data_IF_090480438673
#
_entry.id   IF_090480438673
#
_cell.length_a   1.000
_cell.length_b   1.000
_cell.length_c   1.000
_cell.angle_alpha   90.00
_cell.angle_beta   90.00
_cell.angle_gamma   90.00
#
_symmetry.space_group_name_H-M   'P 1'
#
loop_
_entity.id
_entity.type
_entity.pdbx_description
1 polymer ?
#
# COMPACT_ATOMS: atom_id res chain seq x y z
N UNK A 1 10.49 2.48 -0.61
CA UNK A 1 9.37 2.35 -1.42
C UNK A 1 9.33 2.61 -3.09
N UNK A 2 10.70 3.17 -3.17
CA UNK A 2 10.84 3.57 -4.68
C UNK A 2 12.45 3.47 -5.18
N UNK A 3 12.51 3.34 -6.47
CA UNK A 3 14.04 2.83 -6.82
C UNK A 3 14.51 4.62 -7.10
N UNK A 4 14.98 5.27 -6.59
CA UNK A 4 15.70 6.80 -7.27
C UNK A 4 16.73 6.43 -7.97
N UNK A 5 17.62 5.24 -7.55
CA UNK A 5 18.79 4.95 -8.25
C UNK A 5 18.66 4.33 -9.35
N UNK A 6 17.57 3.77 -9.47
CA UNK A 6 17.45 3.46 -11.27
C UNK A 6 16.03 4.62 -11.68
N UNK A 7 16.53 5.95 -11.99
CA UNK A 7 16.25 7.09 -12.42
C UNK A 7 15.85 6.83 -13.88
N UNK A 8 14.67 6.89 -14.95
CA UNK A 8 15.00 7.04 -15.96
C UNK A 8 13.84 8.20 -16.59
N UNK A 9 14.06 8.42 -17.74
CA UNK A 9 13.08 9.24 -18.70
C UNK A 9 11.87 8.51 -19.19
N UNK A 10 10.40 9.06 -18.60
CA UNK A 10 9.38 8.48 -18.99
C UNK A 10 9.17 7.78 -20.36
N UNK A 11 10.26 8.76 -21.16
CA UNK A 11 9.97 8.15 -22.92
C UNK A 11 11.03 7.21 -22.85
N UNK A 12 11.83 6.73 -22.57
CA UNK A 12 12.60 5.52 -22.29
C UNK A 12 12.10 4.54 -21.94
N UNK A 13 11.43 4.81 -20.59
CA UNK A 13 10.65 3.61 -20.20
C UNK A 13 9.43 2.85 -21.15
N UNK A 14 8.57 4.14 -21.40
CA UNK A 14 7.50 3.46 -22.27
C UNK A 14 7.88 2.87 -23.50
N UNK A 15 9.17 3.04 -24.51
CA UNK A 15 9.92 2.66 -25.29
C UNK A 15 10.00 1.44 -24.97
N UNK A 16 11.22 1.11 -24.13
CA UNK A 16 11.29 0.03 -23.79
C UNK A 16 10.15 -0.87 -23.78
N UNK A 17 8.93 -0.43 -22.94
CA UNK A 17 8.15 -1.46 -22.71
C UNK A 17 7.69 -1.86 -23.72
N UNK A 18 6.91 -1.17 -24.59
CA UNK A 18 6.15 -1.25 -26.37
C UNK A 18 7.16 -2.12 -26.99
N UNK A 19 8.88 -1.86 -26.47
CA UNK A 19 9.79 -3.23 -27.09
C UNK A 19 9.65 -4.87 -26.75
N UNK A 20 8.95 -4.85 -25.48
CA UNK A 20 8.98 -6.23 -24.68
C UNK A 20 7.50 -6.61 -24.79
N UNK A 21 6.70 -5.98 -25.05
CA UNK A 21 5.56 -6.15 -25.18
C UNK A 21 5.26 -6.54 -23.51
N UNK A 22 5.66 -5.75 -22.73
CA UNK A 22 5.01 -5.04 -21.27
C UNK A 22 4.37 -4.59 -21.61
N UNK A 23 3.52 -4.30 -20.21
CA UNK A 23 3.01 -2.83 -20.24
C UNK A 23 3.74 -1.75 -19.07
N UNK A 24 3.68 -0.85 -19.03
CA UNK A 24 4.34 0.07 -17.68
C UNK A 24 3.75 1.33 -17.57
N UNK A 25 3.28 1.36 -16.30
CA UNK A 25 2.20 2.44 -15.81
C UNK A 25 3.25 3.27 -15.35
N UNK A 26 2.35 4.61 -15.32
CA UNK A 26 3.10 6.27 -14.29
C UNK A 26 2.38 6.86 -13.99
N UNK A 27 2.57 7.01 -12.56
CA UNK A 27 1.21 8.19 -11.97
C UNK A 27 2.18 9.03 -11.40
N UNK A 28 1.70 10.33 -10.86
CA UNK A 28 2.21 11.45 -9.91
C UNK A 28 2.12 10.05 -8.14
N UNK A 29 3.41 11.29 -7.25
CA UNK A 29 3.38 10.59 -5.90
C UNK A 29 3.26 12.53 -5.56
N UNK A 30 2.45 12.48 -4.43
CA UNK A 30 2.57 13.52 -3.84
C UNK A 30 2.13 13.61 -1.88
N UNK A 31 2.85 14.70 -1.59
CA UNK A 31 2.80 14.33 0.32
C UNK A 31 1.26 14.92 0.79
N UNK A 32 0.77 14.27 1.75
CA UNK A 32 -0.39 14.80 2.32
C UNK A 32 0.37 15.15 4.23
N UNK A 33 0.21 15.88 4.33
CA UNK A 33 0.22 16.94 5.64
C UNK A 33 -0.73 16.92 6.45
N UNK A 34 -1.24 16.48 7.61
CA UNK A 34 -2.22 16.22 8.95
C UNK A 34 -1.84 16.54 9.92
N UNK A 35 -2.51 17.32 10.63
CA UNK A 35 -2.00 17.23 12.20
C UNK A 35 -3.46 16.87 12.76
N UNK A 36 -2.73 15.86 13.76
CA UNK A 36 -3.52 14.69 14.86
C UNK A 36 -3.96 15.40 15.62
N UNK A 37 -5.03 14.67 16.09
CA UNK A 37 -5.77 15.56 17.54
C UNK A 37 -5.50 16.95 17.59
N UNK A 38 -6.26 17.77 16.34
CA UNK A 38 -6.48 19.51 16.12
C UNK A 38 -7.48 19.79 16.73
N UNK A 39 -8.41 19.33 17.38
CA UNK A 39 -9.27 19.67 18.22
C UNK A 39 -8.78 19.85 19.50
N UNK A 40 -7.62 19.44 20.24
CA UNK A 40 -6.80 19.30 21.36
C UNK A 40 -6.33 21.17 21.47
N UNK A 41 -6.09 21.07 22.29
CA UNK A 41 -5.30 22.79 22.73
C UNK A 41 -3.88 22.64 21.86
N UNK A 42 -3.79 24.36 21.50
CA UNK A 42 -2.62 24.41 20.86
C UNK A 42 -1.16 23.47 21.53
N UNK A 43 -0.79 23.78 22.54
CA UNK A 43 0.23 23.19 23.24
C UNK A 43 0.29 21.77 23.36
N UNK A 44 -0.77 21.37 23.43
CA UNK A 44 -1.01 19.74 23.96
C UNK A 44 -0.17 19.27 23.51
N UNK A 45 0.81 18.31 23.55
CA UNK A 45 1.71 17.71 23.51
C UNK A 45 1.19 16.48 22.71
N UNK A 46 0.04 16.22 22.02
CA UNK A 46 -0.68 14.86 21.34
C UNK A 46 -0.71 15.21 20.19
N UNK A 47 -0.40 16.78 20.00
CA UNK A 47 -1.23 17.53 18.62
C UNK A 47 0.25 16.82 17.73
N UNK A 48 0.36 16.39 16.80
CA UNK A 48 1.18 15.72 15.97
C UNK A 48 0.94 16.04 14.63
N UNK A 49 1.64 16.77 13.98
CA UNK A 49 1.74 16.35 12.31
C UNK A 49 2.09 14.86 12.01
N UNK A 50 1.21 14.09 10.85
CA UNK A 50 1.55 13.38 10.31
C UNK A 50 1.42 13.41 9.06
N UNK A 51 3.24 13.07 8.01
CA UNK A 51 3.11 13.27 6.90
C UNK A 51 2.52 11.71 6.30
N UNK A 52 1.98 11.28 4.92
CA UNK A 52 2.04 10.34 3.94
C UNK A 52 2.36 10.91 2.70
N UNK A 53 2.92 9.86 1.92
CA UNK A 53 3.30 9.61 0.55
C UNK A 53 2.23 8.81 0.34
N UNK A 54 1.62 9.72 -0.99
CA UNK A 54 0.65 9.11 -1.67
C UNK A 54 0.75 9.03 -3.29
N UNK A 55 0.15 7.48 -3.41
CA UNK A 55 -0.03 7.64 -5.24
C UNK A 55 -1.16 8.47 -5.87
N UNK A 56 -1.30 9.37 -6.86
CA UNK A 56 -2.36 9.89 -7.54
C UNK A 56 -2.76 8.53 -8.24
N UNK A 57 -4.22 7.62 -7.57
CA UNK A 57 -4.25 6.39 -8.26
C UNK A 57 -5.91 6.67 -9.50
N UNK A 58 -6.15 8.21 -9.05
CA UNK A 58 -6.95 8.30 -10.01
C UNK A 58 -6.19 9.03 -11.27
N UNK A 59 -5.19 8.65 -11.68
CA UNK A 59 -4.58 9.26 -12.65
C UNK A 59 -3.33 8.42 -13.22
N UNK A 60 -3.53 7.05 -13.36
CA UNK A 60 -2.60 6.34 -13.56
C UNK A 60 -2.32 5.89 -14.96
N UNK A 61 -1.48 6.27 -16.20
CA UNK A 61 -1.47 6.23 -17.35
C UNK A 61 -0.38 5.16 -17.90
N UNK A 62 -1.23 4.49 -18.81
CA UNK A 62 0.16 3.46 -19.10
C UNK A 62 1.10 3.84 -20.73
N UNK A 63 2.02 2.74 -20.98
CA UNK A 63 2.42 3.48 -21.77
C UNK A 63 2.53 4.13 -23.52
N UNK A 64 0.89 3.77 -23.46
CA UNK A 64 0.21 4.35 -24.54
C UNK A 64 -0.21 5.75 -24.29
N UNK A 65 -0.50 6.29 -23.11
CA UNK A 65 -1.16 7.53 -22.48
C UNK A 65 -2.56 7.54 -22.33
N UNK A 66 -2.96 5.72 -22.26
CA UNK A 66 -4.53 5.41 -21.55
C UNK A 66 -4.63 5.50 -20.15
N UNK A 67 -5.47 5.34 -19.54
CA UNK A 67 -5.86 4.65 -18.19
C UNK A 67 -5.50 3.18 -17.93
N UNK A 68 -4.47 3.12 -17.08
CA UNK A 68 -4.13 1.83 -16.91
C UNK A 68 -5.69 1.09 -16.01
N UNK A 69 -5.38 -0.09 -16.57
CA UNK A 69 -6.10 -1.18 -15.60
C UNK A 69 -5.31 -1.85 -14.99
N UNK A 70 -6.25 -2.18 -13.91
CA UNK A 70 -5.89 -2.77 -12.63
C UNK A 70 -6.31 -3.83 -12.38
N UNK A 71 -5.71 -5.11 -11.44
CA UNK A 71 -6.69 -6.42 -10.74
C UNK A 71 -7.70 -5.71 -10.22
N UNK A 72 -9.18 -6.57 -10.60
CA UNK A 72 -10.49 -6.02 -10.11
C UNK A 72 -10.63 -6.89 -8.76
N UNK A 73 -9.53 -7.07 -8.17
CA UNK A 73 -9.51 -7.17 -6.49
C UNK A 73 -9.06 -6.24 -5.52
N UNK A 74 -10.30 -5.91 -5.46
CA UNK A 74 -10.27 -5.22 -3.73
C UNK A 74 -10.13 -6.00 -2.96
N UNK A 75 -9.28 -5.30 -1.86
CA UNK A 75 -9.12 -6.06 -0.23
C UNK A 75 -10.39 -6.13 0.36
N UNK A 76 -11.11 -7.15 0.93
CA UNK A 76 -11.43 -7.70 1.23
C UNK A 76 -11.81 -7.53 3.58
N UNK A 77 -11.60 -6.28 3.85
CA UNK A 77 -11.47 -6.59 5.32
C UNK A 77 -12.55 -7.28 6.04
N UNK A 78 -12.65 -7.74 7.04
CA UNK A 78 -13.18 -8.63 8.12
C UNK A 78 -14.62 -7.59 8.37
N UNK A 79 -15.69 -8.23 8.30
CA UNK A 79 -16.44 -8.11 8.88
C UNK A 79 -16.95 -7.10 10.02
N UNK A 80 -17.86 -6.32 10.43
CA UNK A 80 -17.97 -5.80 11.67
C UNK A 80 -18.92 -7.39 12.29
N UNK A 81 -19.52 -8.30 11.73
CA UNK A 81 -19.72 -9.20 12.39
C UNK A 81 -18.60 -10.29 13.06
N UNK A 82 -17.98 -10.43 12.22
CA UNK A 82 -16.37 -10.99 12.12
C UNK A 82 -15.58 -10.62 13.92
N UNK A 83 -16.01 -9.32 13.63
CA UNK A 83 -14.91 -8.56 14.60
C UNK A 83 -15.79 -8.52 16.03
N UNK A 84 -17.48 -8.50 15.79
CA UNK A 84 -17.80 -9.25 17.54
C UNK A 84 -17.67 -10.17 17.55
N UNK A 85 -17.83 -10.93 16.80
CA UNK A 85 -17.47 -12.50 16.86
C UNK A 85 -16.23 -12.98 17.87
N UNK A 86 -15.33 -12.32 17.25
CA UNK A 86 -14.08 -12.59 18.20
C UNK A 86 -14.15 -12.14 19.19
N UNK A 87 -14.50 -10.57 19.46
CA UNK A 87 -14.47 -9.72 21.01
C UNK A 87 -15.26 -10.41 21.52
N UNK A 88 -16.30 -11.42 21.24
CA UNK A 88 -17.42 -12.51 21.99
C UNK A 88 -16.58 -13.68 22.19
N UNK A 89 -16.09 -14.07 21.41
CA UNK A 89 -14.48 -15.09 21.93
C UNK A 89 -13.51 -15.22 23.07
N UNK A 90 -12.83 -13.72 22.74
CA UNK A 90 -12.03 -13.08 23.56
C UNK A 90 -12.51 -12.60 25.24
N UNK A 91 -13.94 -12.69 25.40
CA UNK A 91 -14.42 -12.45 26.64
C UNK A 91 -14.68 -13.55 27.36
N UNK A 92 -14.20 -15.09 26.66
CA UNK A 92 -14.90 -16.24 27.80
C UNK A 92 -13.65 -16.14 28.88
N UNK A 93 -14.02 -17.28 29.80
CA UNK A 93 -12.94 -17.17 30.46
C UNK A 93 -11.37 -18.25 30.20
N UNK A 94 -10.62 -17.53 30.45
CA UNK A 94 -9.12 -18.20 30.20
C UNK A 94 -8.65 -17.54 28.57
N UNK A 95 -9.25 -16.64 27.85
CA UNK A 95 -9.39 -15.49 26.81
C UNK A 95 -9.10 -14.08 27.37
N UNK A 96 -8.59 -13.47 26.01
CA UNK A 96 -7.95 -12.28 26.38
C UNK A 96 -8.22 -12.04 23.96
N UNK A 97 -8.71 -10.57 24.75
CA UNK A 97 -8.58 -10.01 23.06
C UNK A 97 -7.61 -8.85 22.94
N UNK A 98 -6.91 -8.69 22.17
CA UNK A 98 -5.70 -8.08 21.74
C UNK A 98 -5.62 -7.56 20.69
N UNK A 99 -5.40 -6.16 20.26
CA UNK A 99 -5.09 -5.14 19.37
C UNK A 99 -3.81 -4.64 18.83
N UNK A 100 -3.27 -4.64 18.17
CA UNK A 100 -2.17 -4.49 16.97
C UNK A 100 -2.41 -3.62 15.85
N UNK A 101 -1.10 -2.54 15.52
CA UNK A 101 -1.36 -1.76 14.24
C UNK A 101 -0.14 -1.93 13.63
N UNK A 102 -0.31 -2.30 12.49
CA UNK A 102 0.60 -2.93 11.57
C UNK A 102 1.11 -1.36 10.72
N UNK A 103 2.25 -0.97 11.83
CA UNK A 103 2.86 0.47 11.11
C UNK A 103 3.55 0.04 9.60
N UNK A 104 2.90 1.30 8.88
CA UNK A 104 2.80 1.59 7.70
C UNK A 104 2.37 0.03 6.66
N UNK A 105 1.90 -0.39 6.89
CA UNK A 105 1.10 -1.70 6.65
C UNK A 105 1.60 -2.05 4.93
N UNK A 106 1.07 -1.35 4.26
CA UNK A 106 1.45 -1.04 2.23
C UNK A 106 2.79 -1.03 1.89
N UNK A 107 3.34 -0.75 2.92
CA UNK A 107 4.92 -0.43 2.33
C UNK A 107 5.74 -1.64 2.75
N UNK A 108 5.18 -2.22 3.47
CA UNK A 108 5.85 -3.49 3.89
C UNK A 108 5.34 -4.92 2.68
N UNK A 109 4.32 -4.56 1.79
CA UNK A 109 4.07 -5.66 0.67
C UNK A 109 4.89 -5.36 -0.77
N UNK A 110 5.12 -5.99 -1.42
CA UNK A 110 5.90 -5.83 -2.44
C UNK A 110 4.73 -5.52 -3.17
N UNK A 111 5.55 -4.38 -4.32
CA UNK A 111 4.40 -4.39 -5.28
C UNK A 111 4.19 -5.52 -6.37
N UNK A 112 3.14 -5.80 -6.63
CA UNK A 112 2.52 -7.30 -8.22
C UNK A 112 1.98 -6.45 -8.94
N UNK A 113 2.16 -7.19 -10.10
CA UNK A 113 1.04 -7.13 -11.41
C UNK A 113 2.00 -5.98 -12.60
N UNK A 114 1.72 -4.93 -13.30
CA UNK A 114 2.17 -4.42 -14.53
C UNK A 114 3.16 -3.48 -13.38
N UNK A 115 4.57 -3.07 -13.71
CA UNK A 115 5.32 -2.19 -13.67
C UNK A 115 5.11 -0.74 -13.56
N UNK A 116 5.13 -0.29 -12.27
CA UNK A 116 4.17 0.95 -11.95
C UNK A 116 5.59 2.20 -11.72
N UNK A 117 6.13 3.08 -12.20
CA UNK A 117 6.65 3.85 -12.05
C UNK A 117 6.33 5.08 -11.90
N UNK A 118 6.72 5.87 -10.76
CA UNK A 118 6.64 7.08 -10.14
C UNK A 118 7.01 8.55 -10.82
N UNK A 119 6.68 9.27 -10.29
CA UNK A 119 6.64 10.86 -10.71
C UNK A 119 6.43 11.58 -9.36
N UNK A 120 8.42 11.53 -8.75
CA UNK A 120 8.63 12.37 -7.82
C UNK A 120 8.07 14.28 -7.83
N UNK A 121 7.56 14.67 -7.24
CA UNK A 121 7.41 16.35 -7.05
C UNK A 121 8.50 16.95 -7.00
N UNK A 122 9.01 17.90 -8.08
CA UNK A 122 9.97 18.46 -8.55
C UNK A 122 10.46 18.82 -7.29
N UNK A 123 10.14 19.57 -6.12
CA UNK A 123 11.14 19.78 -5.00
C UNK A 123 11.53 18.68 -4.47
N UNK A 124 11.42 17.57 -4.45
CA UNK A 124 11.79 16.44 -3.93
C UNK A 124 12.91 15.80 -5.04
N UNK A 125 13.25 16.41 -6.11
CA UNK A 125 14.02 15.45 -6.90
C UNK A 125 15.58 15.87 -6.54
N UNK A 126 16.42 14.60 -6.27
CA UNK A 126 17.47 14.38 -6.12
C UNK A 126 18.66 15.50 -6.92
N UNK A 127 19.42 16.13 -6.49
CA UNK A 127 20.26 17.00 -7.51
C UNK A 127 20.95 16.31 -8.70
N UNK A 128 21.40 15.47 -8.80
CA UNK A 128 21.91 14.43 -9.67
C UNK A 128 20.34 14.20 -10.78
N UNK A 129 18.98 14.05 -10.49
CA UNK A 129 18.00 14.46 -11.79
C UNK A 129 18.03 15.92 -12.46
N UNK A 130 18.74 16.87 -11.67
CA UNK A 130 18.78 18.29 -12.67
C UNK A 130 19.37 18.31 -13.87
N UNK A 131 18.50 18.84 -14.56
CA UNK A 131 18.61 18.78 -16.27
C UNK A 131 17.61 17.45 -16.75
N UNK A 132 17.36 16.07 -16.28
CA UNK A 132 16.47 15.18 -16.64
C UNK A 132 15.18 15.59 -17.05
N UNK A 133 14.79 14.79 -18.31
CA UNK A 133 13.14 15.20 -19.31
C UNK A 133 12.56 14.08 -18.66
N UNK A 134 10.90 14.87 -17.62
CA UNK A 134 10.43 13.92 -17.50
C UNK A 134 10.63 12.38 -16.70
N UNK A 135 11.83 12.92 -15.44
CA UNK A 135 12.03 11.52 -14.40
C UNK A 135 11.35 11.00 -14.27
N UNK A 136 11.46 9.43 -13.78
CA UNK A 136 10.40 8.23 -13.45
C UNK A 136 10.95 7.21 -12.53
N UNK A 137 10.94 7.01 -11.17
CA UNK A 137 11.77 5.73 -10.52
C UNK A 137 10.90 4.72 -10.35
N UNK A 138 11.39 3.29 -10.65
CA UNK A 138 9.81 2.30 -10.34
C UNK A 138 9.90 1.85 -8.88
N UNK A 139 8.11 1.88 -8.87
CA UNK A 139 7.83 1.71 -7.85
C UNK A 139 7.60 0.36 -7.01
N UNK A 140 8.50 -0.27 -6.15
CA UNK A 140 8.55 -1.31 -5.93
C UNK A 140 7.58 -2.31 -4.62
N UNK A 141 7.51 -0.88 -3.89
CA UNK A 141 6.19 -1.47 -2.52
C UNK A 141 5.53 -0.98 -2.63
N UNK A 142 4.12 -1.70 -2.31
CA UNK A 142 2.87 -0.76 -2.33
C UNK A 142 2.84 0.16 -1.96
N UNK A 143 2.20 1.24 -2.50
CA UNK A 143 2.02 2.68 -1.53
C UNK A 143 0.24 2.94 -1.86
N UNK A 144 0.02 3.69 -0.61
CA UNK A 144 -1.38 4.34 -0.64
C UNK A 144 -1.66 4.84 -1.86
N UNK A 145 -2.67 4.66 -2.28
CA UNK A 145 -3.12 5.30 -3.71
C UNK A 145 -3.40 4.91 -4.72
N UNK A 146 -2.18 3.93 -4.65
CA UNK A 146 -2.14 2.48 -5.44
C UNK A 146 -3.49 1.85 -5.96
N UNK A 147 -3.87 1.58 -6.90
CA UNK A 147 -5.24 0.72 -7.25
C UNK A 147 -5.26 -0.32 -6.58
N UNK A 148 -3.99 -1.20 -6.75
CA UNK A 148 -3.32 -2.81 -6.24
C UNK A 148 -3.03 -3.08 -4.76
N UNK A 149 -2.42 -2.13 -4.35
CA UNK A 149 -1.81 -1.56 -2.57
C UNK A 149 -2.64 -2.30 -1.57
N UNK A 150 -4.06 -2.49 -1.50
CA UNK A 150 -5.13 -3.29 -0.87
C UNK A 150 -4.76 -4.90 -0.69
N UNK A 151 -4.90 -4.97 -2.17
CA UNK A 151 -4.86 -6.71 -2.20
C UNK A 151 -3.13 -6.96 -2.06
N UNK A 152 -1.99 -6.55 -2.70
CA UNK A 152 -0.88 -6.60 -2.50
C UNK A 152 -0.63 -6.76 -0.63
N UNK A 153 -1.00 -5.76 0.02
CA UNK A 153 -0.88 -6.00 1.43
C UNK A 153 -1.73 -6.99 1.97
N UNK A 154 -2.96 -7.73 1.40
CA UNK A 154 -4.17 -8.78 2.28
C UNK A 154 -3.09 -9.57 1.83
N UNK A 155 -2.69 -10.18 0.65
CA UNK A 155 -1.51 -11.31 0.11
C UNK A 155 -0.66 -11.28 1.22
N UNK A 156 0.14 -10.21 1.17
CA UNK A 156 1.27 -10.35 2.16
C UNK A 156 1.04 -10.73 3.57
N UNK A 157 0.18 -10.45 4.17
CA UNK A 157 -0.58 -10.21 5.54
C UNK A 157 -1.29 -11.39 5.99
N UNK A 158 -1.81 -11.95 5.03
CA UNK A 158 -2.23 -13.17 5.00
C UNK A 158 -1.05 -14.43 4.84
N UNK A 159 -0.34 -13.66 4.49
CA UNK A 159 1.07 -15.25 4.37
C UNK A 159 1.62 -14.88 5.05
N UNK A 160 1.93 -13.86 5.99
CA UNK A 160 2.95 -13.77 7.44
C UNK A 160 2.07 -14.72 8.43
N UNK A 161 0.35 -14.51 8.27
CA UNK A 161 -0.80 -15.49 8.98
C UNK A 161 -0.73 -16.40 9.53
N UNK A 162 -0.16 -16.89 7.93
CA UNK A 162 -0.87 -18.75 7.80
C UNK A 162 0.98 -19.07 8.12
N UNK A 163 2.04 -18.43 7.84
CA UNK A 163 3.57 -19.44 8.47
C UNK A 163 4.05 -18.92 9.79
N UNK A 164 2.45 -18.44 10.84
CA UNK A 164 2.79 -19.03 12.16
C UNK A 164 1.86 -19.74 13.25
N UNK A 165 0.92 -20.49 11.91
CA UNK A 165 -0.24 -21.52 11.97
C UNK A 165 -1.12 -21.31 12.02
N UNK A 166 -1.72 -20.05 12.13
CA UNK A 166 -3.20 -19.62 11.60
C UNK A 166 -3.83 -20.35 10.28
N UNK A 167 -4.89 -20.48 10.18
CA UNK A 167 -5.87 -20.44 9.09
C UNK A 167 -6.87 -20.27 8.75
N UNK A 168 -7.29 -19.79 7.57
CA UNK A 168 -8.12 -18.83 6.73
C UNK A 168 -9.52 -19.55 7.44
N UNK A 169 -10.47 -18.66 7.90
CA UNK A 169 -11.80 -19.28 8.00
C UNK A 169 -12.31 -18.90 7.08
N UNK A 170 -13.16 -20.12 6.14
CA UNK A 170 -13.93 -20.11 5.11
C UNK A 170 -15.44 -19.68 5.55
N UNK A 171 -15.31 -18.58 4.26
CA UNK A 171 -16.64 -17.25 4.08
C UNK A 171 -16.46 -16.52 4.80
N UNK A 172 -15.29 -15.99 5.46
CA UNK A 172 -14.88 -15.00 6.43
C UNK A 172 -13.19 -13.82 5.74
N UNK A 173 -13.48 -13.13 4.95
CA UNK A 173 -12.21 -12.18 4.78
C UNK A 173 -11.71 -11.78 6.02
N UNK A 174 -10.15 -12.01 5.67
CA UNK A 174 -9.49 -11.32 6.89
C UNK A 174 -9.95 -12.44 8.38
N UNK A 175 -10.00 -13.06 8.15
CA UNK A 175 -10.64 -13.65 9.93
C UNK A 175 -9.86 -15.27 9.42
N UNK A 176 -8.86 -15.52 10.47
CA UNK A 176 -8.23 -16.52 11.11
C UNK A 176 -8.85 -16.90 12.25
N UNK A 177 -7.74 -18.20 12.28
CA UNK A 177 -7.95 -19.23 13.23
C UNK A 177 -7.11 -20.02 13.32
N UNK A 178 -6.16 -20.59 14.94
CA UNK A 178 -5.21 -21.18 14.89
C UNK A 178 -5.00 -22.55 16.04
N UNK A 179 -5.32 -23.41 14.97
CA UNK A 179 -5.99 -25.05 15.78
C UNK A 179 -5.72 -24.93 16.66
N UNK A 180 -3.90 -24.97 17.01
CA UNK A 180 -3.23 -25.46 18.01
C UNK A 180 -3.60 -24.60 19.44
N UNK A 181 -3.45 -23.28 19.14
CA UNK A 181 -3.61 -22.45 20.26
C UNK A 181 -5.00 -21.56 20.81
N UNK A 182 -6.18 -22.45 19.77
CA UNK A 182 -7.38 -21.82 20.24
C UNK A 182 -7.57 -20.44 19.83
N UNK A 183 -7.06 -19.56 18.75
CA UNK A 183 -7.20 -18.41 18.92
C UNK A 183 -7.95 -17.70 17.70
#
# INVERSE_FOLDING_TARGET
VWGEHIVRSWKDVRREAKRRGKKANVAHVFGIVVEKNSELPEDDPRRKMKGRAVLGGDDVRDEEGNWAVFRDLGSAPATMEAARCADAYGLQPGHAVEQSDAEQAYTQAWLTGDDTWVRLPRDQWPPEWAGMIDPVCPLRLALYGHPDAGTDWEEYSQAHVESVGFVAIDGWSSCFWHPEHKL
#
